data_IF_865477713478
#
_entry.id   IF_865477713478
#
_cell.length_a   1.000
_cell.length_b   1.000
_cell.length_c   1.000
_cell.angle_alpha   90.00
_cell.angle_beta   90.00
_cell.angle_gamma   90.00
#
_symmetry.space_group_name_H-M   'P 1'
#
loop_
_entity.id
_entity.type
_entity.pdbx_description
1 polymer ?
#
# COMPACT_ATOMS: atom_id res chain seq x y z
N UNK A 1 -20.18 2.03 6.31
CA UNK A 1 -19.15 2.26 6.82
C UNK A 1 -18.80 1.26 8.54
N UNK A 2 -20.32 0.36 8.48
CA UNK A 2 -19.95 -0.31 9.65
C UNK A 2 -18.92 -1.46 9.00
N UNK A 3 -19.08 -2.01 7.81
CA UNK A 3 -18.08 -3.04 7.00
C UNK A 3 -16.64 -2.62 6.91
N UNK A 4 -16.37 -1.37 7.28
CA UNK A 4 -14.64 -1.21 6.97
C UNK A 4 -14.28 -1.17 7.96
N UNK A 5 -14.77 -0.33 9.19
CA UNK A 5 -14.71 -0.51 10.75
C UNK A 5 -15.59 -1.63 11.56
N UNK A 6 -14.73 -3.30 11.13
CA UNK A 6 -15.24 -4.09 12.41
C UNK A 6 -14.57 -4.54 13.29
N UNK A 7 -15.05 -4.58 14.45
CA UNK A 7 -14.36 -4.87 15.44
C UNK A 7 -13.38 -6.47 15.81
N UNK A 8 -14.44 -7.45 14.57
CA UNK A 8 -13.39 -8.65 14.89
C UNK A 8 -12.38 -8.99 13.78
N UNK A 9 -12.16 -7.61 13.00
CA UNK A 9 -10.73 -7.72 11.92
C UNK A 9 -10.41 -6.44 12.38
N UNK A 10 -10.02 -6.08 13.48
CA UNK A 10 -9.28 -4.56 13.80
C UNK A 10 -7.88 -4.28 12.62
N UNK A 11 -6.78 -5.52 12.25
CA UNK A 11 -6.01 -5.33 11.69
C UNK A 11 -6.39 -4.88 9.88
N UNK A 12 -7.34 -5.65 10.08
CA UNK A 12 -7.93 -5.29 7.90
C UNK A 12 -8.52 -3.62 8.35
N UNK A 13 -9.65 -3.50 8.93
CA UNK A 13 -9.94 -2.00 9.34
C UNK A 13 -8.60 -1.36 9.20
N UNK A 14 -7.77 -0.93 10.05
CA UNK A 14 -7.11 -0.48 9.78
C UNK A 14 -5.99 -0.41 8.56
N UNK A 15 -5.97 -1.65 8.06
CA UNK A 15 -5.37 -1.24 6.83
C UNK A 15 -5.79 -0.74 5.45
N UNK A 16 -7.50 -0.70 5.55
CA UNK A 16 -8.67 -0.19 4.82
C UNK A 16 -7.83 1.47 5.24
N UNK A 17 -8.20 1.63 6.57
CA UNK A 17 -8.20 3.02 6.76
C UNK A 17 -7.32 3.69 6.50
N UNK A 18 -5.68 2.78 6.39
CA UNK A 18 -4.56 3.82 6.20
C UNK A 18 -4.93 4.51 4.97
N UNK A 19 -4.61 2.71 4.16
CA UNK A 19 -5.00 3.04 2.67
C UNK A 19 -6.36 4.04 2.01
N UNK A 20 -7.03 4.44 2.50
CA UNK A 20 -8.22 5.24 2.30
C UNK A 20 -7.83 6.36 2.65
N UNK A 21 -7.17 6.80 4.15
CA UNK A 21 -6.46 7.93 4.25
C UNK A 21 -5.13 8.76 3.37
N UNK A 22 -4.38 8.02 2.73
CA UNK A 22 -3.46 7.99 2.00
C UNK A 22 -3.54 8.23 0.77
N UNK A 23 -4.57 7.58 -0.24
CA UNK A 23 -5.36 7.89 -1.45
C UNK A 23 -6.41 9.58 -0.88
N UNK A 24 -7.30 9.59 -0.62
CA UNK A 24 -7.76 10.87 -0.16
C UNK A 24 -6.83 11.88 -0.07
N UNK A 25 -6.01 12.09 0.91
CA UNK A 25 -4.30 12.97 0.57
C UNK A 25 -4.26 12.79 -0.76
N UNK A 26 -4.11 12.01 -1.57
CA UNK A 26 -3.10 12.61 -2.72
C UNK A 26 -4.43 13.03 -3.60
N UNK A 27 -5.48 12.62 -3.94
CA UNK A 27 -6.53 13.10 -4.27
C UNK A 27 -7.07 14.82 -4.21
N UNK A 28 -6.86 14.94 -2.72
CA UNK A 28 -7.08 16.67 -2.62
C UNK A 28 -6.28 17.27 -2.85
N UNK A 29 -5.20 16.88 -2.41
CA UNK A 29 -3.80 17.77 -2.72
C UNK A 29 -3.50 17.26 -4.13
N UNK A 30 -3.68 17.01 -4.90
CA UNK A 30 -3.26 16.95 -6.33
C UNK A 30 -4.04 17.47 -7.28
N UNK A 31 -5.72 17.40 -6.79
CA UNK A 31 -7.01 18.03 -7.50
C UNK A 31 -7.24 16.76 -8.50
N UNK A 32 -6.77 15.56 -8.65
CA UNK A 32 -6.86 14.21 -8.65
C UNK A 32 -5.89 14.18 -9.46
N UNK A 33 -4.61 14.45 -10.09
CA UNK A 33 -3.68 14.16 -10.50
C UNK A 33 -2.93 13.81 -10.03
N UNK A 34 -3.21 12.05 -9.65
CA UNK A 34 -2.62 11.38 -8.83
C UNK A 34 -2.03 10.04 -9.75
N UNK A 35 -2.34 10.05 -10.83
CA UNK A 35 -1.41 8.76 -11.83
C UNK A 35 0.03 9.56 -12.19
N UNK A 36 0.64 10.90 -11.86
CA UNK A 36 1.80 11.57 -11.88
C UNK A 36 2.58 10.40 -11.14
N UNK A 37 3.95 10.13 -11.93
CA UNK A 37 4.79 9.77 -11.24
C UNK A 37 5.31 10.52 -10.09
N UNK A 38 5.56 11.67 -10.80
CA UNK A 38 6.36 12.56 -9.19
C UNK A 38 5.66 12.59 -7.81
N UNK A 39 3.69 13.07 -7.97
CA UNK A 39 3.02 12.58 -7.17
C UNK A 39 2.97 10.88 -6.30
N UNK A 40 3.07 10.08 -6.76
CA UNK A 40 3.27 9.30 -6.77
C UNK A 40 4.42 9.02 -5.66
N UNK A 41 5.35 9.55 -6.39
CA UNK A 41 7.27 9.19 -5.36
C UNK A 41 6.71 10.40 -4.31
N UNK A 42 6.12 11.50 -4.29
CA UNK A 42 6.16 12.60 -2.77
C UNK A 42 5.51 11.67 -1.92
N UNK A 43 4.43 10.71 -2.34
CA UNK A 43 3.59 10.16 -1.07
C UNK A 43 4.53 8.48 -0.94
N UNK A 44 5.41 8.01 -1.48
CA UNK A 44 6.08 7.36 -0.61
C UNK A 44 6.00 6.30 -1.81
N UNK A 45 6.13 5.99 -3.21
CA UNK A 45 6.07 5.00 -3.86
C UNK A 45 7.27 4.64 -4.38
N UNK A 46 7.91 3.52 -4.27
CA UNK A 46 8.54 2.84 -4.25
C UNK A 46 9.71 3.00 -5.92
N UNK A 47 10.71 3.85 -6.03
CA UNK A 47 11.35 3.40 -7.34
C UNK A 47 12.92 3.38 -7.05
N UNK A 48 13.07 2.69 -7.91
CA UNK A 48 14.44 1.37 -7.85
C UNK A 48 15.43 2.61 -7.80
N UNK A 49 15.70 3.42 -8.56
CA UNK A 49 16.79 4.61 -9.25
C UNK A 49 17.06 5.12 -7.72
N UNK A 50 16.12 5.58 -7.38
CA UNK A 50 15.85 6.14 -6.02
C UNK A 50 16.85 5.81 -4.92
N UNK A 51 16.34 4.19 -4.37
CA UNK A 51 16.96 3.45 -3.42
C UNK A 51 18.60 3.33 -4.31
N UNK A 52 19.00 2.99 -5.00
CA UNK A 52 20.20 2.67 -5.21
C UNK A 52 20.68 3.83 -5.21
N UNK A 53 20.22 5.33 -5.68
CA UNK A 53 21.60 6.42 -5.84
C UNK A 53 21.40 6.81 -4.07
N UNK A 54 20.60 6.69 -3.47
CA UNK A 54 20.27 6.94 -1.84
C UNK A 54 19.75 5.80 -1.60
N UNK A 55 20.84 5.32 -0.59
CA UNK A 55 20.20 3.92 0.45
C UNK A 55 19.49 4.29 1.36
N UNK A 56 19.27 5.49 1.95
CA UNK A 56 18.35 5.78 2.91
C UNK A 56 16.29 6.06 2.60
N UNK A 57 16.60 5.78 1.16
CA UNK A 57 15.33 5.50 0.44
C UNK A 57 14.77 4.31 0.54
N UNK A 58 15.26 3.26 1.55
CA UNK A 58 14.71 1.89 1.67
C UNK A 58 13.82 1.43 2.08
N UNK A 59 12.93 3.01 2.90
CA UNK A 59 11.88 2.88 3.62
C UNK A 59 10.85 3.18 2.93
N UNK A 60 10.85 3.28 1.52
CA UNK A 60 9.85 2.96 -0.13
C UNK A 60 9.51 1.83 -0.20
N UNK A 61 10.42 0.86 0.98
CA UNK A 61 9.82 -0.56 0.24
C UNK A 61 8.59 -0.73 1.46
N UNK A 62 8.49 0.24 2.39
CA UNK A 62 7.59 -0.07 3.03
C UNK A 62 6.24 0.61 2.37
N UNK A 63 6.95 2.00 2.89
CA UNK A 63 5.31 3.25 2.52
C UNK A 63 4.52 2.84 1.11
N UNK A 64 5.18 2.39 0.31
CA UNK A 64 4.91 1.71 -1.17
C UNK A 64 3.53 0.86 -1.21
N UNK A 65 3.11 0.27 0.48
CA UNK A 65 2.21 -0.59 0.08
C UNK A 65 1.00 -0.14 0.19
N UNK A 66 0.91 1.52 0.98
CA UNK A 66 -0.11 2.24 1.30
C UNK A 66 -0.28 3.16 0.10
N UNK A 67 0.59 3.27 -1.02
CA UNK A 67 0.27 4.48 -2.13
C UNK A 67 -0.05 3.51 -3.30
N UNK A 68 -1.37 3.99 -4.24
CA UNK A 68 -1.92 3.44 -5.15
C UNK A 68 -1.87 4.49 -6.34
N UNK A 69 -1.67 3.88 -7.23
CA UNK A 69 -1.73 4.62 -8.94
C UNK A 69 -3.11 4.26 -9.18
N UNK A 70 -4.02 5.46 -8.89
CA UNK A 70 -5.32 5.62 -9.44
C UNK A 70 -6.58 4.93 -8.96
N UNK A 71 -7.55 5.08 -9.50
CA UNK A 71 -8.65 4.35 -8.77
C UNK A 71 -9.10 3.36 -9.07
N UNK A 72 -9.14 2.57 -9.84
CA UNK A 72 -8.71 0.92 -10.43
C UNK A 72 -8.20 0.23 -9.25
N UNK A 73 -7.16 0.62 -9.32
CA UNK A 73 -5.40 -0.05 -8.59
C UNK A 73 -6.04 -0.03 -7.12
N UNK A 74 -6.80 1.16 -6.53
CA UNK A 74 -7.13 1.72 -5.26
C UNK A 74 -8.19 0.84 -5.35
N UNK A 75 -9.13 0.70 -5.75
CA UNK A 75 -10.60 0.02 -5.63
C UNK A 75 -10.50 -1.69 -5.49
N UNK A 76 -9.76 -1.98 -6.14
CA UNK A 76 -8.96 -3.47 -6.34
C UNK A 76 -8.35 -4.12 -5.12
N UNK A 77 -7.60 -3.00 -4.73
CA UNK A 77 -6.46 -3.50 -3.43
C UNK A 77 -7.88 -3.05 -2.52
N UNK A 78 -9.04 -2.84 -2.16
CA UNK A 78 -9.68 -2.51 -1.56
C UNK A 78 -10.27 -3.07 -0.93
N UNK A 79 -11.03 -3.80 -1.99
CA UNK A 79 -11.85 -5.20 -1.99
C UNK A 79 -11.56 -6.16 -1.89
N UNK A 80 -10.00 -6.56 -2.80
CA UNK A 80 -9.44 -7.88 -1.98
C UNK A 80 -8.97 -7.31 -0.67
N UNK A 81 -8.68 -6.23 0.37
CA UNK A 81 -8.34 -6.36 1.32
C UNK A 81 -9.46 -6.91 2.20
N UNK A 82 -10.42 -5.88 1.69
CA UNK A 82 -11.88 -6.07 2.58
C UNK A 82 -11.86 -7.51 2.79
N UNK A 83 -12.26 -8.15 1.98
CA UNK A 83 -12.78 -9.67 1.33
C UNK A 83 -11.87 -10.68 2.26
N UNK A 84 -10.13 -10.47 1.36
CA UNK A 84 -9.44 -11.40 1.74
C UNK A 84 -8.66 -10.95 2.66
N UNK A 85 -8.35 -9.72 3.14
CA UNK A 85 -7.84 -9.70 4.46
C UNK A 85 -8.21 -10.21 5.62
N UNK A 86 -10.09 -10.24 5.28
CA UNK A 86 -10.86 -10.46 7.10
C UNK A 86 -10.47 -11.88 7.16
N UNK A 87 -10.87 -12.91 5.91
CA UNK A 87 -10.55 -14.45 5.87
C UNK A 87 -9.08 -14.66 6.82
N UNK A 88 -7.93 -13.90 6.15
CA UNK A 88 -6.66 -14.30 6.68
C UNK A 88 -6.61 -13.89 8.08
N UNK A 89 -6.98 -12.83 8.51
CA UNK A 89 -7.30 -12.60 9.78
C UNK A 89 -7.59 -13.27 10.73
N UNK A 90 -9.22 -13.78 9.86
CA UNK A 90 -9.92 -14.89 10.81
C UNK A 90 -8.98 -15.88 11.14
N UNK A 91 -8.27 -16.77 10.48
CA UNK A 91 -7.93 -17.90 10.07
C UNK A 91 -6.04 -17.86 11.04
N UNK A 92 -5.51 -16.45 10.67
CA UNK A 92 -4.16 -16.67 11.60
C UNK A 92 -3.99 -15.70 12.79
N UNK A 93 -5.49 -15.20 12.92
CA UNK A 93 -4.89 -13.82 14.09
C UNK A 93 -4.39 -12.83 13.68
N UNK A 94 -5.13 -12.06 13.98
CA UNK A 94 -4.88 -9.95 13.77
C UNK A 94 -3.24 -9.96 13.91
N UNK A 95 -2.31 -10.60 14.93
CA UNK A 95 -1.37 -10.36 14.79
C UNK A 95 -0.21 -10.77 14.18
N UNK A 96 -0.36 -11.94 13.49
CA UNK A 96 0.07 -12.53 12.20
C UNK A 96 -0.76 -12.39 10.99
N UNK A 97 -1.44 -11.34 10.56
CA UNK A 97 -2.23 -10.82 9.84
C UNK A 97 -1.45 -9.56 9.67
N UNK A 98 -1.05 -8.97 10.20
CA UNK A 98 -0.75 -7.52 10.64
C UNK A 98 0.81 -7.96 10.07
N UNK A 99 1.70 -8.66 10.19
CA UNK A 99 3.22 -8.93 10.26
C UNK A 99 3.30 -9.39 8.60
N UNK A 100 2.18 -10.56 8.56
CA UNK A 100 2.14 -11.43 7.18
C UNK A 100 1.72 -10.29 5.81
N UNK A 101 1.04 -9.25 6.05
CA UNK A 101 0.62 -8.11 5.32
C UNK A 101 1.67 -7.24 5.04
N UNK A 102 2.31 -6.97 5.88
CA UNK A 102 3.26 -5.88 5.39
C UNK A 102 4.81 -6.91 5.19
N UNK A 103 4.81 -8.10 5.39
CA UNK A 103 6.29 -8.84 5.16
C UNK A 103 5.71 -8.54 3.63
N UNK A 104 4.51 -9.49 3.27
CA UNK A 104 4.19 -9.33 1.74
C UNK A 104 3.85 -8.36 0.50
N UNK A 105 3.87 -7.52 1.19
CA UNK A 105 4.20 -5.84 0.20
C UNK A 105 5.33 -5.57 0.45
N UNK A 106 6.04 -5.41 1.39
CA UNK A 106 7.49 -5.40 0.98
C UNK A 106 8.28 -6.34 0.31
N UNK A 107 7.75 -7.38 0.27
CA UNK A 107 8.63 -8.45 -0.63
C UNK A 107 8.59 -8.32 -1.96
N UNK A 108 6.93 -7.68 -2.16
CA UNK A 108 6.57 -7.55 -3.83
C UNK A 108 7.54 -6.14 -3.84
N UNK A 109 7.47 -5.56 -3.43
CA UNK A 109 8.20 -4.13 -4.01
C UNK A 109 9.37 -4.57 -4.35
N UNK A 110 10.37 -5.21 -2.95
CA UNK A 110 11.54 -5.73 -3.18
C UNK A 110 12.08 -6.53 -4.79
N UNK A 111 10.57 -7.51 -4.96
CA UNK A 111 10.84 -8.11 -5.91
C UNK A 111 10.70 -7.13 -7.27
N UNK A 112 10.27 -6.32 -7.48
CA UNK A 112 10.00 -5.26 -8.19
C UNK A 112 11.59 -4.51 -8.49
N UNK A 113 11.61 -4.29 -7.28
CA UNK A 113 13.45 -3.15 -7.12
C UNK A 113 14.56 -4.42 -7.33
N UNK A 114 14.05 -5.45 -7.91
CA UNK A 114 15.77 -6.38 -7.99
C UNK A 114 14.84 -7.22 -9.48
N UNK A 115 14.14 -6.96 -9.79
CA UNK A 115 13.72 -7.56 -11.23
C UNK A 115 13.12 -6.85 -12.33
N UNK A 116 12.79 -5.40 -11.86
CA UNK A 116 12.20 -4.56 -12.88
C UNK A 116 13.05 -2.92 -12.08
N UNK A 117 13.94 -2.75 -12.11
CA UNK A 117 14.61 -1.89 -11.06
C UNK A 117 14.49 -0.15 -12.05
N UNK A 118 14.58 -0.03 -12.96
CA UNK A 118 13.41 1.34 -13.24
C UNK A 118 12.26 1.21 -13.21
N UNK A 119 11.42 0.54 -12.65
CA UNK A 119 10.20 0.40 -12.37
C UNK A 119 9.80 1.56 -11.25
N UNK A 120 8.41 2.08 -10.93
CA UNK A 120 7.95 2.58 -10.72
C UNK A 120 6.82 1.66 -9.77
N UNK A 121 6.71 1.60 -8.51
CA UNK A 121 5.72 0.39 -7.35
C UNK A 121 4.80 1.57 -6.72
N UNK A 122 3.53 1.39 -7.11
CA UNK A 122 2.45 1.95 -5.88
C UNK A 122 1.16 1.09 -5.87
#
# INVERSE_FOLDING_TARGET
>A
MKEIFDRRYPVTSFFLLVTALVFLLMLVTTGGNFYRADTLFQFGAMYGPAIRLFPEQVWRLFSAIFVHIGWEHFIVNMLSLYYLGRQVEEIFGSKQFFFLYLLSGMMGNLFVFVFSPKSLAA
#
